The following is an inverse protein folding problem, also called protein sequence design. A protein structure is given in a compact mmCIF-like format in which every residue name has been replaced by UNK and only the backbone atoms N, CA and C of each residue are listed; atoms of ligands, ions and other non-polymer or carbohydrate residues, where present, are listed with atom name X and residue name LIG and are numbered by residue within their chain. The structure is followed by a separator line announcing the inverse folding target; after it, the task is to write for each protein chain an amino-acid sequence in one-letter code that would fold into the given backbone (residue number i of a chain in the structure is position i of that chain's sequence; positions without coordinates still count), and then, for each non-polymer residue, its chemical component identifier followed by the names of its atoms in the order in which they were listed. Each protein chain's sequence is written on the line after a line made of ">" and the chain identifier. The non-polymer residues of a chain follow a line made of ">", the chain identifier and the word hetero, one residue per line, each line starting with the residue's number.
data_IF_787527341731
#
_entry.id   IF_787527341731
#
_cell.length_a   1.000
_cell.length_b   1.000
_cell.length_c   1.000
_cell.angle_alpha   90.00
_cell.angle_beta   90.00
_cell.angle_gamma   90.00
#
_symmetry.space_group_name_H-M   'P 1'
#
loop_
_entity.id
_entity.type
_entity.pdbx_description
1 polymer ?
#
# COMPACT_ATOMS: atom_id res chain seq x y z
N UNK A 1 -17.22 -12.56 -13.18
CA UNK A 1 -16.35 -13.85 -12.67
C UNK A 1 -14.96 -13.84 -12.54
N UNK A 2 -14.44 -13.08 -14.06
CA UNK A 2 -13.44 -12.27 -14.42
C UNK A 2 -12.38 -11.21 -13.51
N UNK A 3 -13.11 -10.08 -12.88
CA UNK A 3 -12.40 -9.17 -12.10
C UNK A 3 -11.56 -9.69 -10.50
N UNK A 4 -12.66 -11.18 -10.49
CA UNK A 4 -11.80 -11.53 -9.11
C UNK A 4 -10.07 -12.36 -8.97
N UNK A 5 -10.16 -12.34 -10.14
CA UNK A 5 -8.57 -13.27 -10.56
C UNK A 5 -7.63 -12.09 -10.50
N UNK A 6 -7.72 -10.98 -10.71
CA UNK A 6 -6.68 -9.78 -11.07
C UNK A 6 -6.34 -8.96 -9.67
N UNK A 7 -7.74 -8.95 -9.41
CA UNK A 7 -7.43 -8.33 -7.68
C UNK A 7 -7.15 -9.03 -6.74
N UNK A 8 -7.07 -10.46 -7.02
CA UNK A 8 -6.36 -11.69 -5.87
C UNK A 8 -4.47 -11.20 -6.24
N UNK A 9 -4.45 -11.09 -7.30
CA UNK A 9 -2.97 -11.16 -8.14
C UNK A 9 -2.61 -9.59 -7.63
N UNK A 10 -3.02 -8.31 -7.37
CA UNK A 10 -2.28 -7.71 -7.13
C UNK A 10 -2.18 -7.90 -5.47
N UNK A 11 -3.18 -8.02 -4.98
CA UNK A 11 -3.44 -8.15 -3.12
C UNK A 11 -2.36 -9.42 -3.14
N UNK A 12 -2.08 -10.05 -3.66
CA UNK A 12 -0.64 -11.48 -3.23
C UNK A 12 0.62 -10.84 -3.63
N UNK A 13 0.72 -9.91 -4.80
CA UNK A 13 1.68 -9.26 -4.62
C UNK A 13 1.94 -8.54 -3.86
N UNK A 14 0.95 -7.63 -3.23
CA UNK A 14 1.56 -6.53 -2.15
C UNK A 14 1.81 -7.18 -1.02
N UNK A 15 1.40 -8.25 -0.75
CA UNK A 15 1.60 -9.42 0.78
C UNK A 15 2.91 -10.18 0.47
N UNK A 16 3.36 -10.53 -0.52
CA UNK A 16 4.71 -11.27 -0.89
C UNK A 16 5.71 -10.21 -0.80
N UNK A 17 5.61 -8.71 -1.30
CA UNK A 17 6.63 -7.61 -1.24
C UNK A 17 6.88 -7.15 0.14
N UNK A 18 5.66 -7.07 0.98
CA UNK A 18 5.72 -6.99 2.17
C UNK A 18 6.47 -7.83 3.44
N UNK A 19 6.62 -9.53 2.51
CA UNK A 19 7.39 -10.18 3.61
C UNK A 19 8.63 -10.44 3.13
N UNK A 20 9.41 -9.60 2.12
CA UNK A 20 11.20 -9.65 1.54
C UNK A 20 11.69 -9.12 2.33
N UNK A 21 11.54 -8.19 3.33
CA UNK A 21 12.23 -7.48 3.95
C UNK A 21 12.78 -8.12 5.19
N UNK A 22 11.63 -8.95 6.14
CA UNK A 22 11.79 -10.12 7.23
C UNK A 22 13.00 -11.19 7.10
N UNK A 23 13.17 -11.33 5.65
CA UNK A 23 13.93 -12.82 5.14
C UNK A 23 15.34 -12.32 4.63
N UNK A 24 15.68 -11.16 4.41
CA UNK A 24 17.28 -10.72 3.80
C UNK A 24 17.81 -10.27 5.08
N UNK A 25 17.28 -10.29 6.31
CA UNK A 25 18.60 -10.06 7.38
C UNK A 25 18.97 -11.47 7.46
N UNK A 26 18.79 -12.59 7.09
CA UNK A 26 18.97 -14.32 7.55
C UNK A 26 19.38 -14.37 6.83
N UNK A 27 19.80 -14.34 5.32
CA UNK A 27 20.65 -14.41 4.34
C UNK A 27 21.73 -13.50 3.28
N UNK A 28 22.73 -13.82 3.48
CA UNK A 28 23.65 -13.17 2.48
C UNK A 28 23.72 -13.05 0.67
N UNK A 29 23.09 -11.94 0.35
CA UNK A 29 23.95 -11.61 -1.53
C UNK A 29 22.86 -12.35 -2.70
N UNK A 30 21.93 -13.35 -1.73
CA UNK A 30 21.15 -14.21 -3.24
C UNK A 30 20.03 -13.24 -3.32
N UNK A 31 19.53 -12.50 -2.48
CA UNK A 31 18.09 -11.63 -2.38
C UNK A 31 17.91 -10.49 -3.44
N UNK A 32 19.02 -9.93 -3.93
CA UNK A 32 18.88 -8.71 -4.92
C UNK A 32 18.26 -9.10 -6.56
N UNK A 33 18.55 -10.46 -6.52
CA UNK A 33 17.96 -10.81 -8.44
C UNK A 33 16.49 -11.30 -8.13
N UNK A 34 16.03 -11.40 -7.02
CA UNK A 34 14.91 -12.58 -6.97
C UNK A 34 13.70 -11.03 -6.56
N UNK A 35 14.24 -9.85 -5.91
CA UNK A 35 13.56 -8.75 -5.76
C UNK A 35 13.01 -7.91 -7.28
N UNK A 36 13.95 -8.42 -7.86
CA UNK A 36 13.70 -7.34 -9.51
C UNK A 36 12.27 -7.73 -10.24
N UNK A 37 12.31 -9.17 -10.29
CA UNK A 37 11.10 -9.69 -11.06
C UNK A 37 9.91 -9.40 -10.28
N UNK A 38 9.67 -9.52 -8.95
CA UNK A 38 8.68 -9.15 -8.18
C UNK A 38 8.03 -7.79 -8.29
N UNK A 39 8.59 -7.08 -9.00
CA UNK A 39 7.93 -5.56 -9.36
C UNK A 39 8.13 -5.50 -10.47
N UNK A 40 7.95 -6.24 -11.65
CA UNK A 40 7.84 -6.06 -12.91
C UNK A 40 6.10 -7.10 -12.81
N UNK A 41 5.96 -8.14 -11.93
CA UNK A 41 4.54 -8.39 -11.33
C UNK A 41 3.46 -7.68 -11.07
N UNK A 42 4.21 -6.82 -10.16
CA UNK A 42 3.24 -5.54 -10.00
C UNK A 42 3.14 -4.46 -10.35
N UNK A 43 3.95 -4.23 -11.57
CA UNK A 43 3.42 -3.49 -12.80
C UNK A 43 2.98 -3.84 -13.85
N UNK A 44 3.20 -4.99 -14.10
CA UNK A 44 2.11 -5.48 -15.35
C UNK A 44 0.91 -6.49 -14.79
N UNK A 45 0.52 -6.40 -13.29
CA UNK A 45 -0.90 -6.37 -12.80
C UNK A 45 -1.22 -5.00 -12.89
N UNK A 46 -0.39 -3.97 -12.39
CA UNK A 46 -1.03 -2.82 -12.73
C UNK A 46 -1.56 -2.25 -13.72
N UNK A 47 -0.77 -2.67 -15.06
CA UNK A 47 -1.22 -2.20 -16.51
C UNK A 47 -2.23 -2.92 -17.37
N UNK A 48 -2.07 -3.92 -16.13
CA UNK A 48 -3.78 -5.19 -16.62
C UNK A 48 -4.58 -4.68 -16.39
N UNK A 49 -5.00 -4.16 -14.84
CA UNK A 49 -5.90 -3.30 -13.97
C UNK A 49 -6.37 -1.96 -15.15
N UNK A 50 -5.30 -1.04 -15.45
CA UNK A 50 -5.49 0.06 -15.88
C UNK A 50 -6.06 0.04 -17.24
N UNK A 51 -5.63 -0.93 -18.25
CA UNK A 51 -6.27 -1.35 -19.35
C UNK A 51 -7.94 -1.82 -19.51
N UNK A 52 -8.67 -1.90 -18.55
CA UNK A 52 -9.95 -2.43 -18.32
C UNK A 52 -10.88 -2.54 -19.12
N UNK A 53 -10.16 -1.22 -20.18
CA UNK A 53 -11.48 -1.00 -21.08
C UNK A 53 -11.33 -1.39 -22.71
N UNK A 54 -9.79 -1.93 -22.70
CA UNK A 54 -9.79 -2.95 -23.81
C UNK A 54 -9.20 -4.32 -23.59
N UNK A 55 -10.12 -5.23 -24.03
CA UNK A 55 -9.76 -6.88 -23.97
C UNK A 55 -8.08 -6.95 -23.91
N UNK A 56 -7.73 -7.47 -22.91
CA UNK A 56 -6.36 -7.29 -22.64
C UNK A 56 -6.25 -8.95 -23.08
N UNK A 57 -5.12 -9.52 -23.96
CA UNK A 57 -5.24 -10.77 -24.48
C UNK A 57 -5.09 -11.79 -22.99
N UNK A 58 -5.88 -13.16 -23.44
CA UNK A 58 -5.90 -13.94 -22.32
C UNK A 58 -4.55 -14.33 -21.84
N UNK A 59 -3.46 -14.34 -22.69
CA UNK A 59 -1.81 -14.60 -22.64
C UNK A 59 -1.32 -13.91 -21.89
N UNK A 60 -1.90 -12.11 -21.81
CA UNK A 60 -1.29 -11.58 -21.06
C UNK A 60 -1.12 -11.93 -19.16
N UNK A 61 -2.51 -11.88 -19.30
CA UNK A 61 -2.98 -12.53 -17.44
C UNK A 61 -2.36 -13.81 -17.44
N UNK A 62 -2.00 -14.90 -18.57
CA UNK A 62 -1.93 -16.23 -18.23
C UNK A 62 -0.12 -16.03 -17.55
N UNK A 63 0.24 -15.13 -18.57
CA UNK A 63 2.09 -15.09 -17.91
C UNK A 63 2.30 -14.18 -16.86
N UNK A 64 1.11 -13.45 -16.33
CA UNK A 64 1.26 -12.55 -14.77
C UNK A 64 1.16 -13.84 -14.09
N UNK A 65 0.22 -14.90 -14.15
CA UNK A 65 -0.09 -15.92 -13.21
C UNK A 65 0.65 -16.95 -13.05
N UNK A 66 1.64 -16.99 -14.46
CA UNK A 66 2.56 -17.76 -14.11
C UNK A 66 4.03 -17.22 -13.38
N UNK A 67 4.13 -16.26 -13.40
CA UNK A 67 5.21 -15.00 -12.76
C UNK A 67 5.00 -15.19 -11.22
N UNK A 68 3.78 -14.92 -10.88
CA UNK A 68 2.93 -15.03 -9.61
C UNK A 68 3.52 -16.10 -9.17
N UNK A 69 2.60 -17.06 -9.98
CA UNK A 69 3.44 -18.93 -9.29
C UNK A 69 4.26 -19.23 -8.72
N UNK A 70 5.15 -18.48 -9.93
CA UNK A 70 7.16 -18.52 -9.77
C UNK A 70 7.23 -18.14 -8.01
N UNK A 71 6.68 -16.87 -8.30
CA UNK A 71 7.27 -16.06 -6.81
C UNK A 71 6.95 -16.43 -5.86
N UNK A 72 5.47 -17.29 -5.41
CA UNK A 72 5.13 -17.65 -4.03
C UNK A 72 5.64 -18.93 -4.25
N UNK A 73 6.13 -20.09 -5.20
CA UNK A 73 6.90 -20.78 -4.98
C UNK A 73 8.42 -20.70 -4.20
N UNK A 74 8.74 -19.64 -4.93
CA UNK A 74 10.13 -19.03 -4.37
C UNK A 74 9.83 -19.11 -2.66
N UNK A 75 8.80 -17.98 -1.95
CA UNK A 75 8.19 -17.50 -0.76
C UNK A 75 7.95 -18.45 -0.12
N UNK A 76 6.86 -19.55 -0.27
CA UNK A 76 6.85 -20.92 -0.28
C UNK A 76 7.99 -21.60 0.64
N UNK A 77 8.96 -22.09 -0.14
CA UNK A 77 10.53 -22.27 -0.33
C UNK A 77 11.27 -21.66 0.97
N UNK A 78 11.53 -20.37 1.00
CA UNK A 78 12.20 -19.30 1.72
C UNK A 78 11.06 -19.68 3.40
N UNK A 79 9.97 -19.54 3.39
CA UNK A 79 9.19 -19.27 4.57
C UNK A 79 9.54 -20.82 5.13
N UNK A 80 9.82 -22.05 4.56
CA UNK A 80 9.72 -23.50 5.55
C UNK A 80 7.59 -23.28 5.58
N UNK A 81 7.23 -22.64 4.75
CA UNK A 81 5.82 -22.89 4.67
C UNK A 81 5.17 -22.85 3.90
N UNK A 82 4.82 -24.66 3.49
CA UNK A 82 4.10 -24.90 2.53
C UNK A 82 2.56 -24.06 1.86
N UNK A 83 2.90 -23.09 1.69
CA UNK A 83 1.53 -22.06 1.01
C UNK A 83 1.19 -23.24 0.36
N UNK A 84 -0.29 -23.64 0.47
CA UNK A 84 -1.11 -24.35 -0.75
C UNK A 84 -1.87 -23.42 -1.54
N UNK A 85 -1.05 -23.22 -2.71
CA UNK A 85 -1.69 -22.13 -3.31
C UNK A 85 -2.41 -22.95 -4.74
N UNK A 86 -3.84 -22.26 -5.42
CA UNK A 86 -4.05 -21.04 -5.01
C UNK A 86 -4.44 -21.17 -3.62
N UNK A 87 -4.51 -19.64 -2.82
CA UNK A 87 -4.92 -19.54 -1.92
C UNK A 87 -6.78 -19.32 -2.22
N UNK A 88 -7.26 -19.58 -1.50
CA UNK A 88 -8.34 -20.14 -2.03
C UNK A 88 -9.08 -18.65 -0.93
N UNK A 89 -9.96 -17.46 -1.11
CA UNK A 89 -9.93 -16.31 -0.18
C UNK A 89 -11.31 -17.22 0.50
N UNK A 90 -11.63 -18.26 0.91
CA UNK A 90 -12.94 -18.79 1.45
C UNK A 90 -13.18 -17.87 2.81
N UNK A 91 -14.13 -17.40 3.03
CA UNK A 91 -14.75 -17.05 4.12
C UNK A 91 -14.83 -15.52 4.32
N UNK A 92 -14.19 -14.83 3.09
CA UNK A 92 -14.59 -13.54 2.65
C UNK A 92 -15.54 -12.99 1.69
N UNK A 93 -16.74 -11.95 2.53
CA UNK A 93 -17.66 -12.04 1.93
C UNK A 93 -17.22 -10.97 1.04
N UNK A 94 -17.85 -10.90 -0.44
CA UNK A 94 -17.14 -10.12 -1.32
C UNK A 94 -18.04 -9.13 -1.66
N UNK A 95 -18.12 -7.24 -1.13
CA UNK A 95 -19.09 -6.52 -1.40
C UNK A 95 -18.07 -5.41 -2.93
N UNK A 96 -19.18 -5.52 -3.93
CA UNK A 96 -18.83 -4.25 -5.13
C UNK A 96 -19.64 -2.93 -4.62
N UNK A 97 -19.19 -1.71 -4.45
CA UNK A 97 -20.14 -0.08 -4.67
C UNK A 97 -19.70 0.73 -5.42
N UNK A 98 -20.14 1.67 -5.67
CA UNK A 98 -19.54 3.16 -6.33
C UNK A 98 -18.80 4.30 -5.26
N UNK A 99 -19.65 3.75 -4.25
CA UNK A 99 -19.17 4.82 -3.16
C UNK A 99 -19.98 4.31 -1.68
N UNK A 100 -18.92 3.89 -0.62
CA UNK A 100 -19.44 3.37 0.63
C UNK A 100 -19.51 4.27 1.40
N UNK A 101 -20.58 4.27 2.43
CA UNK A 101 -20.60 4.98 3.97
C UNK A 101 -20.69 3.15 4.67
N UNK A 102 -19.53 2.74 5.51
CA UNK A 102 -19.95 1.16 6.01
C UNK A 102 -19.31 1.60 7.79
N UNK A 103 -20.68 1.32 8.46
CA UNK A 103 -19.55 1.29 9.62
C UNK A 103 -18.55 0.34 10.14
N UNK A 104 -18.97 -1.05 9.85
CA UNK A 104 -18.26 -2.01 10.36
C UNK A 104 -18.05 -2.95 9.04
N UNK A 105 -17.00 -3.31 8.68
CA UNK A 105 -16.37 -4.24 7.60
C UNK A 105 -15.40 -5.45 8.75
N UNK A 106 -15.85 -6.42 8.12
CA UNK A 106 -14.76 -7.54 8.83
C UNK A 106 -14.76 -8.90 8.00
N UNK A 107 -13.74 -9.23 7.68
CA UNK A 107 -13.74 -10.41 7.06
C UNK A 107 -14.50 -10.64 5.67
N UNK A 108 -14.09 -9.81 5.07
CA UNK A 108 -14.54 -9.00 3.52
C UNK A 108 -13.64 -8.73 2.91
N UNK A 109 -13.84 -8.92 1.27
CA UNK A 109 -12.86 -8.46 -0.21
C UNK A 109 -14.15 -7.42 -0.85
N UNK A 110 -13.58 -6.08 -0.16
CA UNK A 110 -14.65 -4.78 -0.47
C UNK A 110 -13.42 -4.35 -1.81
N UNK A 111 -14.55 -3.94 -2.74
CA UNK A 111 -13.69 -2.92 -4.33
C UNK A 111 -14.81 -2.05 -4.20
N UNK A 112 -14.45 -0.65 -4.45
CA UNK A 112 -15.33 0.56 -4.65
C UNK A 112 -14.18 1.86 -5.16
N UNK A 113 -15.17 2.86 -5.80
CA UNK A 113 -13.87 4.11 -5.84
C UNK A 113 -13.59 4.69 -4.43
N UNK A 114 -13.87 4.58 -3.72
CA UNK A 114 -13.90 5.60 -2.04
C UNK A 114 -14.93 5.41 -0.94
N UNK A 115 -14.67 5.99 -0.22
CA UNK A 115 -15.86 6.60 0.62
C UNK A 115 -15.35 6.89 1.98
N UNK A 116 -16.36 6.32 2.91
CA UNK A 116 -15.95 6.65 4.33
C UNK A 116 -16.12 5.09 5.08
N UNK A 117 -15.50 4.54 6.44
CA UNK A 117 -15.29 3.35 6.04
C UNK A 117 -15.52 3.51 8.24
N UNK A 118 -16.15 3.42 8.88
CA UNK A 118 -15.96 3.21 10.83
C UNK A 118 -14.69 2.34 10.95
N UNK A 119 -14.98 1.26 10.80
CA UNK A 119 -13.80 0.08 10.73
C UNK A 119 -13.96 -1.01 10.07
N UNK A 120 -12.73 -1.28 9.70
CA UNK A 120 -12.33 -2.38 9.19
C UNK A 120 -11.49 -3.31 9.45
N UNK A 121 -11.94 -5.12 10.01
CA UNK A 121 -10.64 -5.49 10.16
C UNK A 121 -10.38 -6.67 9.29
N UNK A 122 -9.43 -7.52 9.66
CA UNK A 122 -9.44 -8.82 8.86
C UNK A 122 -9.89 -8.52 7.62
N UNK A 123 -9.58 -7.76 6.71
CA UNK A 123 -10.11 -7.55 5.45
C UNK A 123 -9.45 -7.06 4.40
N UNK A 124 -9.67 -7.06 3.24
CA UNK A 124 -9.08 -6.85 2.16
C UNK A 124 -10.25 -5.26 1.46
N UNK A 125 -9.47 -4.02 1.69
CA UNK A 125 -10.01 -3.37 0.31
C UNK A 125 -8.99 -2.63 -0.54
N UNK A 126 -10.19 -2.29 -2.12
CA UNK A 126 -9.19 -1.88 -3.22
C UNK A 126 -10.18 -1.13 -3.35
N UNK A 127 -9.53 0.75 -3.63
CA UNK A 127 -10.07 1.60 -3.76
C UNK A 127 -9.61 2.00 -5.06
N UNK A 128 -10.60 2.45 -5.75
CA UNK A 128 -10.02 3.29 -6.85
C UNK A 128 -10.46 4.51 -6.76
N UNK A 129 -9.83 5.21 -5.86
CA UNK A 129 -9.59 6.65 -5.36
C UNK A 129 -9.00 6.43 -4.18
N UNK A 130 -9.80 7.52 -3.35
CA UNK A 130 -9.34 7.52 -2.02
C UNK A 130 -10.39 7.22 -0.86
N UNK A 131 -9.78 6.85 0.43
CA UNK A 131 -10.67 6.73 1.75
C UNK A 131 -10.07 7.05 2.98
N UNK A 132 -11.83 7.39 3.78
CA UNK A 132 -11.41 8.03 5.37
C UNK A 132 -11.58 6.67 5.89
N UNK A 133 -10.83 6.29 6.91
CA UNK A 133 -10.99 4.84 7.86
C UNK A 133 -10.87 5.06 9.25
N UNK A 134 -11.99 4.68 10.11
CA UNK A 134 -11.76 5.21 11.64
C UNK A 134 -11.05 4.42 12.04
N UNK A 135 -10.98 2.95 12.17
CA UNK A 135 -10.46 1.68 12.69
C UNK A 135 -9.37 0.72 11.28
N UNK A 136 -8.70 0.94 11.10
CA UNK A 136 -8.36 -0.24 10.35
C UNK A 136 -7.16 -1.45 10.88
N UNK A 137 -7.70 -2.34 10.96
CA UNK A 137 -7.07 -3.86 11.45
C UNK A 137 -6.61 -5.01 10.49
N UNK A 138 -5.44 -5.21 11.02
CA UNK A 138 -5.28 -6.78 10.24
C UNK A 138 -5.81 -6.96 8.61
N UNK A 139 -5.48 -5.91 8.06
CA UNK A 139 -6.08 -5.67 6.92
C UNK A 139 -5.35 -5.37 5.50
N UNK A 140 -5.67 -5.64 4.26
CA UNK A 140 -5.14 -5.16 3.16
C UNK A 140 -5.78 -3.94 2.87
N UNK A 141 -5.18 -3.01 2.52
CA UNK A 141 -5.39 -1.46 1.79
C UNK A 141 -4.97 -1.16 0.60
N UNK A 142 -5.55 -1.19 -0.95
CA UNK A 142 -4.76 -0.68 -1.90
C UNK A 142 -5.69 0.88 -2.27
N UNK A 143 -5.32 1.55 -2.53
CA UNK A 143 -5.98 2.91 -3.15
C UNK A 143 -5.20 3.15 -4.30
N UNK A 144 -5.70 3.84 -5.47
CA UNK A 144 -5.06 4.52 -6.63
C UNK A 144 -4.53 6.19 -6.07
N UNK A 145 -5.82 6.88 -5.06
CA UNK A 145 -5.70 7.70 -4.13
C UNK A 145 -5.16 8.01 -3.00
N UNK A 146 -5.35 8.29 -2.51
CA UNK A 146 -5.00 8.87 -0.69
C UNK A 146 -5.81 7.74 -0.10
N UNK A 147 -5.44 7.66 1.46
CA UNK A 147 -6.03 6.75 2.56
C UNK A 147 -5.55 7.48 3.93
N UNK A 148 -6.54 7.68 4.75
CA UNK A 148 -6.37 8.61 5.65
C UNK A 148 -7.31 7.52 7.28
N UNK A 149 -5.88 7.32 8.02
CA UNK A 149 -6.81 5.97 9.09
C UNK A 149 -6.64 6.98 10.30
N UNK A 150 -7.63 7.00 11.45
CA UNK A 150 -7.76 7.64 12.67
C UNK A 150 -6.69 6.68 13.50
N UNK A 151 -7.49 5.14 13.54
CA UNK A 151 -6.28 4.39 14.39
C UNK A 151 -5.95 2.77 13.41
N UNK A 152 -4.46 2.71 13.35
CA UNK A 152 -4.37 1.63 12.70
C UNK A 152 -3.69 0.65 13.22
N UNK A 153 -3.49 -0.95 12.97
CA UNK A 153 -2.55 -2.26 13.62
C UNK A 153 -2.71 -3.20 12.43
N UNK A 154 -1.24 -3.62 12.46
CA UNK A 154 -0.94 -4.77 11.61
C UNK A 154 -1.82 -4.84 10.18
N UNK A 155 -1.29 -3.61 9.21
CA UNK A 155 -1.85 -3.63 8.53
C UNK A 155 -0.53 -3.55 6.97
N UNK A 156 -1.17 -3.38 5.88
CA UNK A 156 -0.53 -3.86 4.52
C UNK A 156 -1.14 -2.84 3.87
N UNK A 157 -0.64 -1.56 3.81
CA UNK A 157 -1.35 -0.43 3.08
C UNK A 157 -0.33 0.05 1.85
N UNK A 158 -0.78 0.21 0.84
CA UNK A 158 -0.50 0.35 -0.80
C UNK A 158 -1.13 1.77 -1.14
N UNK A 159 -0.98 3.39 -1.68
CA UNK A 159 -1.49 4.31 -1.85
C UNK A 159 -0.38 4.88 -3.15
N UNK A 160 -1.53 5.34 -4.05
CA UNK A 160 -1.11 6.15 -5.49
C UNK A 160 -0.78 7.28 -4.69
N UNK A 161 -1.25 8.27 -3.87
CA UNK A 161 -1.10 9.51 -3.91
C UNK A 161 -0.94 9.50 -1.89
N UNK A 162 -0.99 9.45 -0.67
CA UNK A 162 -0.57 9.80 0.67
C UNK A 162 -1.11 8.67 0.96
N UNK A 163 -0.78 8.69 2.63
CA UNK A 163 -1.37 7.82 3.64
C UNK A 163 -1.20 8.62 4.55
N UNK A 164 -2.22 8.97 5.30
CA UNK A 164 -2.47 9.77 6.66
C UNK A 164 -2.73 8.83 8.08
N UNK A 165 -1.99 8.42 8.88
CA UNK A 165 -2.40 7.34 10.00
C UNK A 165 -2.39 8.54 11.31
N UNK A 166 -3.13 8.61 12.26
CA UNK A 166 -3.23 9.49 13.46
C UNK A 166 -2.38 8.37 14.36
N UNK A 167 -2.84 6.94 14.64
CA UNK A 167 -1.95 6.55 15.78
C UNK A 167 -1.98 4.90 14.37
N UNK A 168 -0.82 4.56 14.43
CA UNK A 168 -0.18 3.22 14.01
C UNK A 168 0.38 1.85 14.62
N UNK A 169 0.14 0.97 15.12
CA UNK A 169 0.92 0.23 15.55
C UNK A 169 -0.46 -0.21 16.89
N UNK A 170 -0.07 -0.89 17.33
CA UNK A 170 -0.69 -1.69 18.78
C UNK A 170 -1.13 -0.64 19.58
N UNK A 171 -2.61 -0.73 19.43
CA UNK A 171 -2.69 0.12 21.43
C UNK A 171 -2.29 -0.79 21.70
N UNK A 172 -1.41 -0.26 23.10
CA UNK A 172 -0.71 -1.12 23.96
C UNK A 172 -1.56 -1.35 25.12
N UNK A 173 -2.00 -2.70 24.70
CA UNK A 173 -2.26 -3.08 26.15
C UNK A 173 -1.54 -3.76 26.83
N UNK A 174 -1.07 -2.80 27.89
CA UNK A 174 -0.21 -2.98 28.97
C UNK A 174 -0.02 -4.39 29.67
N UNK A 175 0.67 -4.98 28.41
CA UNK A 175 1.11 -6.76 28.79
C UNK A 175 2.62 -6.49 28.99
N UNK A 176 3.16 -5.64 29.65
CA UNK A 176 4.30 -5.66 30.53
C UNK A 176 4.99 -7.64 30.41
N UNK A 177 5.44 -8.05 29.77
CA UNK A 177 6.34 -9.22 29.67
C UNK A 177 6.36 -10.05 28.86
N UNK A 178 7.22 -9.13 27.83
CA UNK A 178 8.50 -9.65 26.79
C UNK A 178 8.72 -8.98 26.03
N UNK A 179 9.88 -8.74 25.68
CA UNK A 179 10.88 -8.21 24.38
C UNK A 179 10.82 -9.20 23.36
N UNK A 180 9.48 -9.32 22.67
CA UNK A 180 9.59 -10.17 21.83
C UNK A 180 10.34 -9.07 20.98
N UNK A 181 11.36 -10.18 19.83
CA UNK A 181 11.97 -9.16 18.74
C UNK A 181 10.54 -8.83 17.77
N UNK A 182 11.09 -7.71 18.05
CA UNK A 182 9.76 -6.97 17.25
C UNK A 182 9.30 -6.87 15.89
N UNK A 183 8.99 -7.95 15.16
CA UNK A 183 8.29 -7.99 13.41
C UNK A 183 7.72 -6.33 13.31
N UNK A 184 8.32 -5.88 12.68
CA UNK A 184 7.38 -5.13 11.87
C UNK A 184 5.69 -5.50 11.64
N UNK A 185 4.78 -5.25 12.16
CA UNK A 185 3.33 -5.48 11.94
C UNK A 185 2.86 -4.48 10.84
N UNK A 186 3.03 -3.80 10.57
CA UNK A 186 2.52 -2.92 9.53
C UNK A 186 3.72 -2.48 8.32
N UNK A 187 3.24 -2.51 7.22
CA UNK A 187 3.71 -2.02 6.26
C UNK A 187 3.14 -1.15 5.26
N UNK A 188 3.55 0.23 5.20
CA UNK A 188 2.94 1.13 4.22
C UNK A 188 3.91 1.66 3.75
N UNK A 189 3.50 1.84 2.35
CA UNK A 189 3.78 2.47 0.96
C UNK A 189 3.03 3.43 0.22
N UNK A 190 3.59 4.80 -0.15
CA UNK A 190 3.16 4.94 -1.26
C UNK A 190 3.41 6.20 -2.45
N UNK A 191 2.76 6.47 -2.90
CA UNK A 191 3.85 6.70 -4.41
C UNK A 191 4.30 8.05 -4.21
N UNK A 192 3.56 8.93 -3.25
CA UNK A 192 4.11 10.12 -2.86
C UNK A 192 4.58 10.45 -1.33
N UNK A 193 3.71 10.34 -0.82
CA UNK A 193 3.89 11.24 0.77
C UNK A 193 2.71 10.01 1.68
N UNK A 194 3.72 10.11 3.02
CA UNK A 194 3.17 9.45 4.45
C UNK A 194 3.35 10.02 5.23
N UNK A 195 2.31 10.62 5.87
CA UNK A 195 2.35 11.01 7.17
C UNK A 195 1.56 9.99 8.84
N UNK A 196 2.35 10.12 9.40
CA UNK A 196 2.05 8.89 10.47
C UNK A 196 2.30 9.61 11.83
N UNK A 197 1.39 9.95 13.06
CA UNK A 197 1.53 11.13 14.32
C UNK A 197 2.58 9.79 15.22
N UNK A 198 2.08 8.20 15.49
CA UNK A 198 2.79 7.41 16.27
C UNK A 198 2.74 5.86 15.17
N UNK A 199 4.18 5.89 14.94
CA UNK A 199 4.29 4.62 14.19
C UNK A 199 4.86 3.42 14.56
N UNK A 200 4.87 2.58 15.14
CA UNK A 200 5.45 1.28 16.46
C UNK A 200 5.48 0.10 15.23
N UNK A 201 6.85 -0.39 15.14
CA UNK A 201 7.13 -1.70 14.36
C UNK A 201 6.09 -1.70 13.34
N UNK A 202 6.50 -0.52 12.50
CA UNK A 202 6.13 -0.09 11.06
C UNK A 202 6.98 0.00 10.09
N UNK A 203 7.39 -0.88 8.38
CA UNK A 203 7.87 -0.59 7.60
C UNK A 203 7.40 0.24 6.92
N UNK A 204 8.14 1.42 6.24
CA UNK A 204 7.49 2.38 5.56
C UNK A 204 8.37 3.24 4.35
N UNK A 205 7.68 3.46 3.13
CA UNK A 205 8.30 3.80 1.89
C UNK A 205 7.52 4.68 1.28
N UNK A 206 8.06 5.89 1.02
CA UNK A 206 7.60 6.74 -0.28
C UNK A 206 8.53 7.72 -1.06
N UNK A 207 9.09 8.17 -2.46
CA UNK A 207 9.62 8.34 -2.90
C UNK A 207 9.80 10.61 -2.57
N UNK A 208 8.36 10.64 -1.82
CA UNK A 208 8.88 12.05 -1.75
C UNK A 208 9.02 11.97 -0.10
N UNK A 209 7.59 12.99 1.06
CA UNK A 209 7.55 13.49 2.60
C UNK A 209 7.18 12.12 2.90
N UNK A 210 8.42 11.25 3.75
CA UNK A 210 7.90 10.73 5.06
C UNK A 210 7.94 11.36 6.45
N UNK A 211 7.15 11.91 7.57
CA UNK A 211 6.80 12.59 8.40
C UNK A 211 6.53 11.81 9.61
N UNK A 212 6.64 11.52 10.44
CA UNK A 212 6.77 10.62 11.45
C UNK A 212 6.73 11.41 13.08
N UNK A 213 5.34 11.49 13.53
CA UNK A 213 5.55 13.07 14.81
C UNK A 213 6.43 11.63 16.10
N UNK A 214 6.37 10.35 15.99
CA UNK A 214 7.02 9.37 16.91
C UNK A 214 6.96 8.17 16.42
N UNK A 215 8.51 8.00 16.84
CA UNK A 215 8.98 6.47 15.38
C UNK A 215 9.57 5.64 16.55
N UNK A 216 8.84 4.36 16.59
CA UNK A 216 9.66 3.24 17.43
C UNK A 216 9.79 2.00 16.55
N UNK A 217 10.64 1.54 16.54
CA UNK A 217 11.00 0.33 15.74
C UNK A 217 10.25 0.16 14.02
N UNK A 218 10.90 1.85 13.70
CA UNK A 218 10.39 2.06 12.21
C UNK A 218 11.43 1.85 11.12
N UNK A 219 11.34 1.16 10.00
CA UNK A 219 11.97 0.31 9.28
C UNK A 219 11.67 1.41 7.55
N UNK A 220 12.34 2.34 7.38
CA UNK A 220 12.72 3.09 6.32
C UNK A 220 13.03 2.65 4.99
N UNK A 221 12.25 2.56 4.04
CA UNK A 221 13.26 2.30 2.86
C UNK A 221 12.98 2.93 1.55
N UNK A 222 14.11 3.03 0.50
CA UNK A 222 13.89 4.30 0.06
C UNK A 222 13.02 5.72 0.29
N UNK A 223 13.85 6.41 1.12
CA UNK A 223 13.27 7.46 1.94
C UNK A 223 13.54 8.35 1.83
N UNK A 224 13.95 9.51 0.10
CA UNK A 224 14.82 10.77 0.66
C UNK A 224 14.71 11.50 1.15
N UNK A 225 13.40 11.70 1.87
CA UNK A 225 12.82 12.78 2.70
C UNK A 225 12.48 12.98 4.00
N UNK A 226 13.06 11.82 4.39
CA UNK A 226 12.28 11.67 6.13
C UNK A 226 12.64 12.91 7.16
N UNK A 227 11.54 13.09 7.86
CA UNK A 227 11.25 13.96 8.80
C UNK A 227 10.51 13.35 10.14
N UNK A 228 11.65 12.82 10.94
CA UNK A 228 11.30 12.06 12.08
C UNK A 228 11.21 12.01 13.65
N UNK A 229 10.40 12.82 14.35
CA UNK A 229 10.77 13.43 15.56
C UNK A 229 10.60 11.77 16.75
N UNK A 230 11.21 12.23 17.74
CA UNK A 230 10.93 11.03 19.00
C UNK A 230 11.87 9.14 18.32
N UNK A 231 12.47 9.75 17.29
CA UNK A 231 13.55 8.43 16.95
C UNK A 231 13.26 7.34 18.12
N UNK A 232 13.27 6.00 18.07
CA UNK A 232 13.47 5.30 18.75
C UNK A 232 13.56 3.77 17.79
N UNK A 233 14.90 3.11 18.17
CA UNK A 233 14.68 2.22 17.05
C UNK A 233 14.75 2.16 15.44
N UNK A 234 14.68 3.11 15.18
CA UNK A 234 14.34 3.77 13.56
C UNK A 234 15.81 3.39 12.43
N UNK A 235 15.63 2.68 11.87
CA UNK A 235 16.61 1.46 10.89
C UNK A 235 16.24 2.79 9.26
N UNK A 236 17.16 2.91 8.69
CA UNK A 236 17.19 3.32 7.27
C UNK A 236 17.78 2.11 6.15
N UNK A 237 16.97 1.83 5.08
CA UNK A 237 17.64 0.81 4.36
C UNK A 237 17.54 1.34 2.83
N UNK A 238 18.60 1.53 2.09
CA UNK A 238 18.80 1.63 1.15
C UNK A 238 18.70 0.70 -0.06
N UNK A 239 17.59 0.28 -0.54
CA UNK A 239 17.64 -1.40 -1.16
C UNK A 239 17.55 -0.60 -3.03
N UNK A 240 18.48 -1.03 -3.85
CA UNK A 240 18.89 -0.68 -5.39
C UNK A 240 17.10 -0.33 -5.86
N UNK A 241 17.54 0.82 -6.22
CA UNK A 241 16.12 1.60 -6.52
C UNK A 241 15.90 0.92 -8.11
N UNK A 242 14.81 0.36 -8.29
CA UNK A 242 14.19 -0.17 -9.44
C UNK A 242 14.08 0.78 -10.19
N UNK A 243 15.16 0.86 -10.87
CA UNK A 243 14.86 1.76 -12.66
C UNK A 243 13.77 1.26 -12.99
N UNK A 244 12.46 2.45 -12.97
CA UNK A 244 11.07 2.09 -13.53
C UNK A 244 11.59 2.97 -14.60
N UNK A 245 10.89 2.89 -15.48
CA UNK A 245 10.10 3.97 -16.90
C UNK A 245 9.11 4.05 -16.44
N UNK A 246 9.48 5.53 -15.84
CA UNK A 246 8.50 6.57 -15.54
C UNK A 246 7.92 6.69 -16.51
N UNK A 247 6.73 5.88 -17.23
CA UNK A 247 5.77 6.66 -17.81
C UNK A 247 5.34 7.85 -17.57
N UNK A 248 5.50 9.10 -18.46
CA UNK A 248 5.54 9.86 -18.30
C UNK A 248 4.07 10.77 -17.77
N UNK A 249 3.37 10.20 -16.24
CA UNK A 249 2.51 10.18 -15.41
C UNK A 249 2.46 12.09 -15.40
N UNK A 250 1.81 12.74 -16.03
CA UNK A 250 1.62 14.44 -15.62
C UNK A 250 2.20 14.35 -14.31
N UNK A 251 2.49 15.74 -14.14
CA UNK A 251 3.32 15.93 -12.87
C UNK A 251 2.74 17.46 -12.57
N UNK A 252 1.59 17.09 -12.32
CA UNK A 252 0.71 18.63 -11.87
C UNK A 252 1.42 19.13 -10.41
N UNK A 253 2.46 18.09 -9.72
CA UNK A 253 2.41 18.98 -8.46
C UNK A 253 4.04 19.08 -8.29
N UNK A 254 4.49 21.09 -9.15
CA UNK A 254 5.29 21.59 -8.41
C UNK A 254 5.27 21.68 -7.19
N UNK A 255 6.57 21.45 -6.49
CA UNK A 255 6.98 21.71 -4.38
C UNK A 255 6.28 23.03 -4.31
N UNK A 256 5.27 23.34 -4.74
CA UNK A 256 4.66 24.55 -4.10
C UNK A 256 3.30 23.78 -3.55
N UNK A 257 2.62 22.86 -3.97
CA UNK A 257 1.61 22.17 -3.54
C UNK A 257 1.36 21.11 -2.53
N UNK A 258 1.16 21.30 -1.19
CA UNK A 258 1.19 20.35 0.03
C UNK A 258 0.50 19.10 -0.52
N UNK A 259 -1.05 19.05 -1.25
CA UNK A 259 -1.59 18.27 -1.61
C UNK A 259 -2.64 18.69 -3.38
N UNK A 260 -2.92 17.64 -3.97
CA UNK A 260 -3.91 17.90 -5.26
C UNK A 260 -5.24 16.80 -4.66
N UNK A 261 -6.45 17.28 -5.62
CA UNK A 261 -7.54 16.51 -5.88
C UNK A 261 -7.73 16.54 -7.17
N UNK A 262 -7.42 15.94 -7.45
CA UNK A 262 -8.05 16.02 -9.57
C UNK A 262 -9.73 15.50 -9.63
N UNK A 263 -10.64 16.42 -10.52
CA UNK A 263 -11.97 16.54 -11.05
C UNK A 263 -11.60 16.24 -12.20
N UNK A 264 -12.87 15.80 -13.11
CA UNK A 264 -12.94 16.17 -14.69
C UNK A 264 -12.69 17.64 -15.00
N UNK A 265 -12.98 18.50 -14.55
CA UNK A 265 -12.69 20.00 -14.64
C UNK A 265 -11.13 20.81 -14.55
N UNK A 266 -11.18 20.78 -12.93
CA UNK A 266 -10.49 21.17 -12.45
C UNK A 266 -9.43 20.15 -11.74
N UNK A 267 -7.98 21.07 -11.01
CA UNK A 267 -7.38 20.57 -9.73
C UNK A 267 -7.65 21.57 -8.51
N UNK A 268 -8.38 20.93 -7.33
CA UNK A 268 -7.94 21.05 -5.82
C UNK A 268 -6.74 20.93 -5.48
N UNK A 269 -6.27 21.93 -4.92
CA UNK A 269 -4.71 21.90 -4.30
C UNK A 269 -4.78 22.61 -2.77
N UNK A 270 -3.89 22.46 -1.93
CA UNK A 270 -3.38 23.17 -0.61
C UNK A 270 -2.47 23.61 -1.07
N UNK A 271 -2.11 24.73 -0.44
CA UNK A 271 -0.65 25.40 -0.61
C UNK A 271 -0.19 25.68 0.14
N UNK A 272 1.36 25.81 0.58
CA UNK A 272 2.53 25.91 1.90
C UNK A 272 1.43 26.36 2.71
N UNK A 273 1.12 27.49 2.49
CA UNK A 273 -0.02 28.20 3.76
C UNK A 273 -1.13 27.72 4.30
N UNK A 274 -1.54 26.87 3.94
CA UNK A 274 -2.31 25.88 4.17
C UNK A 274 -3.97 26.15 3.62
N UNK A 275 -3.81 27.07 2.90
CA UNK A 275 -5.02 27.72 1.94
C UNK A 275 -5.21 26.54 0.69
N UNK A 276 -6.68 26.81 0.26
CA UNK A 276 -7.38 25.77 -1.00
C UNK A 276 -7.01 27.00 -1.87
N UNK A 277 -6.28 26.16 -3.15
CA UNK A 277 -6.39 26.36 -4.33
C UNK A 277 -6.77 25.55 -5.18
N UNK A 278 -7.78 26.20 -6.51
CA UNK A 278 -8.03 25.67 -8.02
C UNK A 278 -7.59 25.72 -8.91
N UNK A 279 -7.05 24.72 -9.99
CA UNK A 279 -6.91 25.45 -10.71
C UNK A 279 -7.66 24.65 -12.02
N UNK A 280 -8.17 25.07 -12.92
CA UNK A 280 -8.86 24.99 -14.20
C UNK A 280 -8.50 23.99 -15.25
N UNK A 281 -8.96 22.90 -15.72
CA UNK A 281 -8.05 22.11 -16.33
C UNK A 281 -8.57 22.75 -17.72
N UNK A 282 -7.91 22.57 -19.25
CA UNK A 282 -8.37 22.85 -20.46
C UNK A 282 -9.40 21.69 -21.02
N UNK A 283 -11.12 22.46 -20.90
CA UNK A 283 -11.80 21.28 -21.42
C UNK A 283 -11.28 20.98 -22.96
N UNK A 284 -11.02 19.40 -22.90
CA UNK A 284 -10.63 18.69 -23.94
C UNK A 284 -11.90 19.28 -25.25
N UNK A 285 -11.65 19.92 -26.73
CA UNK A 285 -12.54 19.92 -27.03
C UNK A 285 -12.86 18.44 -28.03
#
# INVERSE_FOLDING_TARGET
>A
MKNKKQVFILVLGIFLYSALPVMAEEKNSQVTNESVGFYEILNQSTQIVKKQDSLTTQTEVADLFRKIETYLNLFSKASNKNLSLPVTLSGLLIQMSDSLDLRTVSKALIITKGGKIDSIDSSVLLLDGSATIGYANNSVIVATGGVEIAHGSNNVILTGQFVHISHEGSPVQFQQSKPLESIPTSVVVSGYRINISHATNTVVSAPGLIDISNASGVVLINSPKPSISHRQNVTELKVPSLVYPVSEAISPVTDEWGFSFTFEDFVLFRKQDGTWGRLELPKKK
#
